data_IF_395796939895
#
_entry.id   IF_395796939895
#
_cell.length_a   1.000
_cell.length_b   1.000
_cell.length_c   1.000
_cell.angle_alpha   90.00
_cell.angle_beta   90.00
_cell.angle_gamma   90.00
#
_symmetry.space_group_name_H-M   'P 1'
#
loop_
_entity.id
_entity.type
_entity.pdbx_description
1 polymer ?
#
# COMPACT_ATOMS: atom_id res chain seq x y z
N UNK A 1 24.21 46.97 -38.46
CA UNK A 1 23.06 46.43 -37.82
C UNK A 1 23.30 44.71 -38.80
N UNK A 2 24.52 44.37 -37.89
CA UNK A 2 24.32 43.20 -37.05
C UNK A 2 22.72 42.68 -36.49
N UNK A 3 22.57 41.28 -37.02
CA UNK A 3 21.77 40.68 -36.14
C UNK A 3 22.56 39.38 -35.57
N UNK A 4 22.38 39.24 -34.66
CA UNK A 4 23.20 38.09 -33.96
C UNK A 4 22.59 36.80 -34.50
N UNK A 5 23.00 35.62 -34.90
CA UNK A 5 23.45 34.11 -34.58
C UNK A 5 23.26 34.14 -32.83
N UNK A 6 22.31 33.67 -32.40
CA UNK A 6 22.29 32.81 -31.49
C UNK A 6 22.41 31.62 -31.13
N UNK A 7 23.77 31.15 -31.07
CA UNK A 7 24.80 29.62 -30.47
C UNK A 7 24.01 29.53 -29.39
N UNK A 8 23.12 28.41 -29.42
CA UNK A 8 23.14 27.46 -27.96
C UNK A 8 24.04 26.07 -28.27
N UNK A 9 24.12 26.35 -26.77
CA UNK A 9 25.28 25.13 -26.76
C UNK A 9 24.66 23.84 -26.33
N UNK A 10 25.25 22.76 -26.82
CA UNK A 10 24.37 21.26 -26.12
C UNK A 10 24.83 21.29 -24.68
N UNK A 11 23.45 21.30 -24.07
CA UNK A 11 23.51 20.80 -22.71
C UNK A 11 23.87 19.33 -22.66
N UNK A 12 24.54 19.04 -22.09
CA UNK A 12 25.54 17.30 -21.86
C UNK A 12 24.40 16.97 -21.36
N UNK A 13 23.89 16.14 -22.29
CA UNK A 13 23.05 14.65 -21.67
C UNK A 13 24.33 13.58 -20.71
N UNK A 14 24.47 13.95 -19.80
CA UNK A 14 25.13 13.08 -19.22
C UNK A 14 24.10 11.76 -18.80
N UNK A 15 24.36 10.80 -19.81
CA UNK A 15 24.45 9.09 -19.90
C UNK A 15 25.21 8.62 -18.32
N UNK A 16 23.59 8.81 -17.27
CA UNK A 16 24.05 7.61 -15.97
C UNK A 16 23.59 6.02 -16.66
N UNK A 17 23.59 5.88 -17.51
CA UNK A 17 23.71 4.43 -17.94
C UNK A 17 25.29 3.56 -17.48
N UNK A 18 25.60 3.44 -16.89
CA UNK A 18 26.38 2.20 -16.24
C UNK A 18 26.65 2.36 -15.12
N UNK A 19 26.01 1.31 -14.78
CA UNK A 19 26.69 -0.05 -12.89
C UNK A 19 25.77 -0.59 -13.41
N UNK A 20 24.89 -1.49 -14.32
CA UNK A 20 24.73 -3.48 -14.12
C UNK A 20 25.42 -4.11 -15.17
N UNK A 21 26.63 -4.84 -14.66
CA UNK A 21 26.83 -6.31 -14.97
C UNK A 21 28.35 -6.39 -14.25
N UNK A 22 28.25 -7.43 -13.29
CA UNK A 22 29.23 -8.20 -12.70
C UNK A 22 28.35 -9.15 -11.89
N UNK A 23 27.58 -10.37 -12.19
CA UNK A 23 27.34 -10.69 -11.78
C UNK A 23 28.27 -12.19 -11.79
N UNK A 24 29.56 -12.36 -10.87
CA UNK A 24 29.95 -13.44 -10.10
C UNK A 24 29.31 -13.72 -8.99
N UNK A 25 28.72 -15.03 -9.25
CA UNK A 25 28.20 -15.83 -7.98
C UNK A 25 29.18 -16.24 -7.01
N UNK A 26 29.00 -15.47 -6.03
CA UNK A 26 29.75 -15.08 -4.74
C UNK A 26 28.26 -15.67 -4.24
N UNK A 27 28.25 -17.21 -3.23
CA UNK A 27 27.72 -17.20 -2.44
C UNK A 27 28.14 -16.32 -0.93
N UNK A 28 27.53 -14.75 -1.05
CA UNK A 28 28.02 -13.64 -0.36
C UNK A 28 26.80 -13.54 0.78
N UNK A 29 27.54 -12.68 2.11
CA UNK A 29 26.84 -13.04 2.86
C UNK A 29 25.47 -11.99 2.59
N UNK A 30 23.65 -12.04 2.80
CA UNK A 30 23.14 -11.03 2.45
C UNK A 30 23.71 -9.75 2.52
N UNK A 31 23.50 -9.15 1.88
CA UNK A 31 23.73 -7.49 1.60
C UNK A 31 23.10 -6.47 2.90
N UNK A 32 23.75 -5.85 3.36
CA UNK A 32 22.73 -4.96 4.39
C UNK A 32 22.14 -4.05 3.95
N UNK A 33 20.68 -4.00 4.23
CA UNK A 33 19.79 -2.72 4.17
C UNK A 33 20.64 -1.68 3.37
N UNK A 34 20.10 -0.87 2.43
CA UNK A 34 21.19 0.50 2.26
C UNK A 34 20.78 1.29 2.87
N UNK A 35 21.46 2.62 3.14
CA UNK A 35 21.24 3.81 3.58
C UNK A 35 19.75 4.49 3.45
N UNK A 36 19.01 5.16 4.42
CA UNK A 36 18.15 5.78 4.19
C UNK A 36 17.60 6.46 2.48
N UNK A 37 18.36 7.20 2.31
CA UNK A 37 18.72 8.16 0.95
C UNK A 37 18.86 7.42 0.00
N UNK A 38 19.66 6.27 -0.22
CA UNK A 38 19.50 5.10 -1.15
C UNK A 38 18.86 4.23 -1.06
N UNK A 39 17.94 3.59 -0.08
CA UNK A 39 16.85 2.69 -0.01
C UNK A 39 15.67 3.57 -0.73
N UNK A 40 15.28 4.69 -0.12
CA UNK A 40 14.08 5.53 -1.09
C UNK A 40 14.37 5.52 -2.54
N UNK A 41 15.83 6.15 -2.99
CA UNK A 41 15.97 6.25 -4.28
C UNK A 41 16.15 4.77 -5.04
N UNK A 42 16.06 4.12 -4.64
CA UNK A 42 15.70 2.45 -5.24
C UNK A 42 14.43 1.71 -5.25
N UNK A 43 13.72 2.34 -4.15
CA UNK A 43 11.90 1.94 -3.76
C UNK A 43 11.16 3.39 -4.93
N UNK A 44 11.72 4.30 -5.31
CA UNK A 44 11.26 4.89 -6.16
C UNK A 44 11.36 4.60 -7.38
N UNK A 45 12.70 4.61 -7.86
CA UNK A 45 13.14 4.02 -9.42
C UNK A 45 12.52 2.84 -9.31
N UNK A 46 12.17 1.72 -8.69
CA UNK A 46 11.77 0.36 -8.63
C UNK A 46 10.54 0.68 -8.60
N UNK A 47 9.44 0.89 -8.08
CA UNK A 47 8.14 1.22 -8.13
C UNK A 47 7.61 2.06 -9.10
N UNK A 48 8.02 2.97 -10.12
CA UNK A 48 8.26 3.61 -11.48
C UNK A 48 8.39 2.42 -12.59
N UNK A 49 9.40 1.47 -12.23
CA UNK A 49 9.08 0.22 -13.06
C UNK A 49 7.51 -0.13 -12.66
N UNK A 50 7.63 -0.86 -11.94
CA UNK A 50 6.38 -1.59 -11.43
C UNK A 50 4.83 -0.86 -11.78
N UNK A 51 4.72 0.80 -11.29
CA UNK A 51 3.59 1.01 -11.79
C UNK A 51 3.61 1.78 -13.31
N UNK A 52 4.62 1.63 -13.94
CA UNK A 52 4.42 2.42 -15.30
C UNK A 52 3.94 2.00 -16.38
N UNK A 53 4.03 2.77 -17.38
CA UNK A 53 3.25 2.30 -18.81
C UNK A 53 4.15 2.47 -19.83
N UNK A 54 4.53 1.41 -20.62
CA UNK A 54 5.77 1.19 -21.60
C UNK A 54 5.26 0.48 -22.66
N UNK A 55 5.98 -0.02 -23.68
CA UNK A 55 6.00 -1.26 -24.39
C UNK A 55 5.82 -2.47 -22.97
N UNK A 56 5.47 -3.91 -24.07
CA UNK A 56 5.62 -5.00 -23.63
C UNK A 56 7.24 -5.29 -22.71
N UNK A 57 7.30 -5.81 -21.75
CA UNK A 57 8.01 -5.45 -20.81
C UNK A 57 8.90 -7.07 -20.99
N UNK A 58 10.05 -7.04 -20.76
CA UNK A 58 10.54 -8.59 -20.65
C UNK A 58 10.06 -9.24 -19.29
N UNK A 59 9.30 -10.43 -19.12
CA UNK A 59 9.15 -10.82 -18.02
C UNK A 59 9.74 -11.46 -17.17
N UNK A 60 11.12 -11.48 -17.48
CA UNK A 60 11.91 -11.70 -16.70
C UNK A 60 13.00 -10.45 -15.85
N UNK A 61 12.75 -9.74 -16.22
CA UNK A 61 13.53 -7.94 -16.23
C UNK A 61 11.98 -7.72 -15.03
N UNK A 62 11.28 -7.84 -14.85
CA UNK A 62 9.87 -7.87 -13.83
C UNK A 62 10.02 -8.64 -12.96
N UNK A 63 10.32 -10.19 -13.20
CA UNK A 63 10.25 -10.62 -12.54
C UNK A 63 11.35 -11.01 -11.22
N UNK A 64 12.52 -10.74 -11.66
CA UNK A 64 12.99 -9.82 -10.86
C UNK A 64 12.85 -8.96 -9.89
N UNK A 65 11.90 -8.08 -9.85
CA UNK A 65 11.53 -7.30 -8.94
C UNK A 65 10.37 -7.98 -8.18
N UNK A 66 9.84 -8.81 -8.15
CA UNK A 66 8.68 -9.54 -7.63
C UNK A 66 9.30 -10.62 -7.15
N UNK A 67 8.56 -10.77 -5.18
CA UNK A 67 9.27 -11.82 -4.39
C UNK A 67 8.33 -13.19 -4.80
N UNK A 68 8.65 -14.16 -4.49
CA UNK A 68 8.36 -15.41 -5.04
C UNK A 68 7.11 -15.42 -4.41
N UNK A 69 6.56 -15.16 -3.13
CA UNK A 69 5.66 -15.28 -2.21
C UNK A 69 4.18 -13.88 -2.56
N UNK A 70 4.92 -13.28 -3.23
CA UNK A 70 3.75 -11.74 -4.23
C UNK A 70 2.15 -12.46 -3.99
N UNK A 71 1.51 -10.81 -3.82
CA UNK A 71 0.15 -11.07 -3.55
C UNK A 71 0.11 -9.74 -3.54
N UNK A 72 -1.08 -9.77 -4.31
CA UNK A 72 -1.93 -8.41 -4.82
C UNK A 72 -3.41 -8.45 -4.81
N UNK A 73 -4.14 -7.43 -4.33
CA UNK A 73 -5.34 -6.97 -4.39
C UNK A 73 -6.06 -5.59 -5.03
N UNK A 74 -6.01 -6.08 -6.20
CA UNK A 74 -6.52 -5.04 -7.68
C UNK A 74 -7.46 -4.02 -7.25
N UNK A 75 -8.01 -3.14 -8.27
CA UNK A 75 -8.79 -1.99 -7.67
C UNK A 75 -10.14 -2.68 -7.86
N UNK A 76 -10.02 -3.57 -8.69
CA UNK A 76 -11.70 -4.59 -8.76
C UNK A 76 -11.75 -5.37 -7.28
N UNK A 77 -10.76 -5.26 -6.81
CA UNK A 77 -10.82 -6.30 -5.23
C UNK A 77 -9.73 -7.39 -6.16
N UNK A 78 -9.78 -7.70 -6.97
CA UNK A 78 -9.61 -8.88 -7.56
C UNK A 78 -8.09 -9.43 -6.28
N UNK A 79 -7.97 -10.71 -6.32
CA UNK A 79 -6.86 -11.57 -5.71
C UNK A 79 -5.88 -12.12 -6.73
N UNK A 80 -4.90 -11.59 -7.45
CA UNK A 80 -3.38 -12.03 -7.89
C UNK A 80 -2.30 -12.07 -7.61
N UNK A 81 -1.72 -13.59 -7.81
CA UNK A 81 -0.48 -13.80 -7.18
C UNK A 81 0.44 -13.50 -8.11
N UNK A 82 1.37 -13.85 -8.31
CA UNK A 82 2.98 -13.41 -9.12
C UNK A 82 3.26 -14.05 -10.18
N UNK A 83 2.26 -15.12 -10.96
CA UNK A 83 2.27 -15.47 -11.97
C UNK A 83 1.52 -15.00 -12.93
N UNK A 84 0.24 -14.58 -12.46
CA UNK A 84 -1.16 -13.62 -12.87
C UNK A 84 -0.62 -12.64 -13.23
N UNK A 85 -0.19 -11.90 -11.81
CA UNK A 85 0.93 -10.54 -12.42
C UNK A 85 1.82 -10.63 -13.33
N UNK A 86 2.78 -11.56 -13.42
CA UNK A 86 3.45 -11.12 -14.39
C UNK A 86 3.13 -11.41 -15.74
N UNK A 87 2.45 -11.96 -16.08
CA UNK A 87 1.57 -12.39 -17.19
C UNK A 87 0.95 -11.48 -17.47
N UNK A 88 0.02 -10.52 -16.83
CA UNK A 88 -0.55 -8.96 -17.06
C UNK A 88 0.46 -7.99 -17.50
N UNK A 89 1.79 -7.97 -17.08
CA UNK A 89 2.36 -7.08 -17.28
C UNK A 89 3.74 -7.42 -18.64
N UNK A 90 3.41 -8.40 -19.12
CA UNK A 90 3.84 -8.68 -20.48
C UNK A 90 2.96 -8.38 -21.44
N UNK A 91 1.70 -8.11 -21.58
CA UNK A 91 0.40 -7.81 -22.14
C UNK A 91 0.59 -6.26 -22.99
N UNK A 92 0.73 -6.20 -23.87
CA UNK A 92 1.22 -4.85 -24.35
C UNK A 92 -0.07 -3.89 -23.94
N UNK A 93 0.51 -3.05 -23.02
CA UNK A 93 -0.88 -1.86 -22.78
C UNK A 93 -0.89 -0.72 -23.60
N UNK A 94 -1.59 0.13 -24.14
CA UNK A 94 -1.49 1.38 -24.74
C UNK A 94 -0.17 2.10 -24.23
N UNK A 95 0.17 3.07 -24.49
CA UNK A 95 0.71 4.38 -24.08
C UNK A 95 -0.05 5.50 -23.82
N UNK A 96 -0.62 5.25 -22.41
CA UNK A 96 -1.49 6.44 -22.04
C UNK A 96 -0.57 7.29 -20.93
N UNK A 97 -0.45 8.37 -21.04
CA UNK A 97 -0.11 9.05 -19.95
C UNK A 97 -0.18 8.95 -18.72
N UNK A 98 0.83 8.77 -17.75
CA UNK A 98 1.20 8.26 -16.69
C UNK A 98 1.87 9.40 -15.56
N UNK A 99 1.12 9.36 -14.87
CA UNK A 99 1.51 10.77 -13.73
C UNK A 99 1.49 9.87 -12.29
N UNK A 100 2.42 10.17 -11.51
CA UNK A 100 2.71 9.13 -10.58
C UNK A 100 2.86 11.12 -9.74
N UNK A 101 1.80 10.64 -8.56
CA UNK A 101 1.69 11.54 -7.56
C UNK A 101 1.74 11.44 -6.21
N UNK A 102 2.45 12.27 -5.25
CA UNK A 102 2.26 11.81 -3.95
C UNK A 102 3.19 10.58 -3.10
N UNK A 103 4.17 9.82 -4.32
CA UNK A 103 4.52 8.85 -3.89
C UNK A 103 6.16 9.43 -2.72
N UNK A 104 5.48 8.30 -1.65
CA UNK A 104 6.05 8.68 -0.33
C UNK A 104 6.36 7.00 0.13
N UNK A 105 7.63 6.91 0.39
CA UNK A 105 8.12 6.03 1.30
C UNK A 105 8.81 5.63 2.65
N UNK A 106 8.11 4.82 3.06
CA UNK A 106 8.40 4.37 4.60
C UNK A 106 8.99 3.08 4.86
N UNK A 107 10.20 3.42 5.95
CA UNK A 107 11.41 2.36 5.69
C UNK A 107 11.38 1.48 6.87
N UNK A 108 11.05 0.53 7.26
CA UNK A 108 11.23 -0.25 8.86
C UNK A 108 12.07 -1.21 8.67
N UNK A 109 13.51 -0.89 8.46
CA UNK A 109 14.79 -2.10 8.67
C UNK A 109 14.46 -2.54 7.02
N UNK A 110 14.22 -3.71 6.86
CA UNK A 110 14.49 -4.66 5.87
C UNK A 110 13.33 -4.64 4.74
N UNK A 111 12.08 -3.74 5.75
CA UNK A 111 10.74 -3.84 4.57
C UNK A 111 10.53 -1.97 4.59
N UNK A 112 9.90 -2.05 3.28
CA UNK A 112 9.86 -0.80 2.96
C UNK A 112 7.94 -0.46 1.87
N UNK A 113 7.62 0.63 2.93
CA UNK A 113 6.05 0.96 2.29
C UNK A 113 6.37 2.38 1.04
N UNK A 114 5.51 1.46 -0.02
CA UNK A 114 5.54 2.99 -1.40
C UNK A 114 4.03 2.95 -1.42
N UNK A 115 3.41 4.17 -0.74
CA UNK A 115 2.37 4.51 -1.68
C UNK A 115 2.02 5.77 -2.51
N UNK A 116 1.10 5.80 -3.07
CA UNK A 116 1.27 6.37 -4.19
C UNK A 116 -0.19 6.86 -4.63
N UNK A 117 -0.02 7.95 -5.85
CA UNK A 117 -1.75 8.21 -6.81
C UNK A 117 -0.95 7.70 -8.02
N UNK A 118 -1.36 6.84 -8.80
CA UNK A 118 -1.01 6.97 -10.23
C UNK A 118 -2.30 7.70 -11.15
N UNK A 119 -2.30 7.87 -12.13
CA UNK A 119 -3.25 8.15 -13.39
C UNK A 119 -2.94 7.87 -14.27
N UNK A 120 -3.94 6.53 -15.06
CA UNK A 120 -3.40 6.00 -16.38
C UNK A 120 -4.68 6.78 -16.90
N UNK A 121 -4.16 7.25 -18.35
CA UNK A 121 -5.34 7.78 -19.14
C UNK A 121 -5.17 6.96 -20.25
N UNK A 122 -6.50 6.33 -20.68
CA UNK A 122 -6.29 5.60 -21.82
C UNK A 122 -7.05 5.78 -22.85
N UNK A 123 -6.60 5.93 -24.49
CA UNK A 123 -7.31 6.93 -25.54
C UNK A 123 -8.71 6.27 -25.78
N UNK A 124 -9.76 7.13 -25.58
CA UNK A 124 -11.39 6.66 -25.55
C UNK A 124 -11.90 6.13 -23.97
N UNK A 125 -11.44 5.87 -23.04
CA UNK A 125 -11.67 5.82 -21.62
C UNK A 125 -11.43 6.82 -20.54
N UNK A 126 -12.03 7.03 -19.96
CA UNK A 126 -11.84 7.57 -18.29
C UNK A 126 -10.87 7.60 -17.89
N UNK A 127 -10.33 8.89 -17.93
CA UNK A 127 -9.16 8.64 -16.88
C UNK A 127 -8.95 7.24 -15.40
N UNK A 128 -8.28 7.03 -15.42
CA UNK A 128 -8.36 5.76 -13.92
C UNK A 128 -7.77 5.97 -13.26
N UNK A 129 -7.65 6.55 -11.93
CA UNK A 129 -6.97 7.31 -11.22
C UNK A 129 -6.70 6.05 -9.81
N UNK A 130 -5.82 5.62 -9.47
CA UNK A 130 -5.65 4.83 -8.26
C UNK A 130 -5.02 5.07 -7.27
N UNK A 131 -5.46 4.64 -6.18
CA UNK A 131 -3.96 4.92 -4.94
C UNK A 131 -3.99 3.52 -4.80
N UNK A 132 -2.42 3.47 -4.40
CA UNK A 132 -1.82 2.56 -4.55
C UNK A 132 -1.18 2.25 -2.68
N UNK A 133 -0.90 1.24 -2.50
CA UNK A 133 0.41 0.47 -1.54
C UNK A 133 1.11 -0.39 -1.98
N UNK A 134 2.20 -0.30 -1.76
CA UNK A 134 3.08 -1.65 -2.46
C UNK A 134 3.96 -1.69 -1.10
N UNK A 135 4.36 -2.79 -1.15
CA UNK A 135 4.98 -3.24 0.58
C UNK A 135 6.47 -4.23 -0.40
N UNK A 136 7.70 -3.59 0.04
CA UNK A 136 8.69 -4.56 -0.57
C UNK A 136 9.68 -4.71 1.03
N UNK A 137 10.00 -5.99 0.78
CA UNK A 137 11.11 -6.63 1.17
C UNK A 137 12.55 -7.07 0.86
N UNK A 138 13.92 -6.64 1.38
CA UNK A 138 15.35 -6.12 1.49
C UNK A 138 15.60 -8.18 0.93
N UNK A 139 15.56 -8.54 0.22
CA UNK A 139 16.55 -10.03 0.35
C UNK A 139 17.22 -9.63 -0.25
N UNK A 140 18.71 -10.31 0.09
CA UNK A 140 19.87 -10.73 -0.20
C UNK A 140 20.64 -9.67 -0.45
N UNK A 141 20.48 -9.19 -1.75
CA UNK A 141 20.88 -7.66 -2.08
C UNK A 141 19.98 -6.91 -2.45
N UNK A 142 18.46 -6.90 -2.85
CA UNK A 142 17.81 -6.19 -3.72
C UNK A 142 16.45 -5.92 -3.18
N UNK A 143 15.55 -4.93 -3.22
CA UNK A 143 14.03 -4.97 -2.69
C UNK A 143 13.88 -5.52 -3.70
N UNK A 144 12.50 -6.41 -3.07
CA UNK A 144 11.32 -7.21 -4.09
C UNK A 144 10.06 -6.53 -3.44
N UNK A 145 9.22 -6.71 -4.44
CA UNK A 145 7.76 -6.58 -3.88
C UNK A 145 7.02 -7.44 -3.81
N UNK A 146 6.64 -7.85 -2.33
CA UNK A 146 5.70 -8.71 -1.91
C UNK A 146 4.38 -8.37 -1.52
N UNK A 147 4.35 -7.37 -1.82
CA UNK A 147 2.52 -7.24 -1.63
C UNK A 147 2.41 -5.96 -2.59
N UNK A 148 0.96 -6.08 -3.42
CA UNK A 148 0.51 -5.05 -3.74
C UNK A 148 -1.01 -4.39 -3.68
N UNK A 149 -1.30 -3.32 -3.34
CA UNK A 149 -2.94 -3.01 -3.27
C UNK A 149 -3.54 -2.02 -3.89
N UNK A 150 -4.66 -1.68 -4.76
CA UNK A 150 -4.41 -0.62 -5.61
C UNK A 150 -6.44 -0.41 -4.84
N UNK A 151 -6.79 0.94 -4.88
CA UNK A 151 -7.96 1.41 -4.65
C UNK A 151 -8.69 2.71 -5.72
N UNK A 152 -9.64 2.43 -6.30
CA UNK A 152 -10.10 3.53 -7.50
C UNK A 152 -10.41 4.55 -6.40
N UNK A 153 -9.23 5.99 -6.71
CA UNK A 153 -10.06 7.38 -6.68
C UNK A 153 -11.65 7.80 -6.81
N UNK A 154 -12.60 8.18 -6.06
CA UNK A 154 -13.76 8.38 -6.89
C UNK A 154 -13.55 10.01 -7.12
N UNK A 155 -14.25 9.92 -8.20
CA UNK A 155 -15.01 11.35 -8.43
C UNK A 155 -15.19 12.43 -7.48
N UNK A 156 -14.69 14.08 -7.43
CA UNK A 156 -14.47 14.47 -6.19
C UNK A 156 -13.56 13.73 -4.58
N UNK A 157 -13.23 13.04 -4.85
CA UNK A 157 -11.86 12.65 -3.50
C UNK A 157 -10.63 13.61 -4.06
N UNK A 158 -10.44 14.12 -2.90
CA UNK A 158 -8.59 14.72 -3.20
C UNK A 158 -7.96 13.86 -3.39
N UNK A 159 -6.90 14.19 -3.74
CA UNK A 159 -5.23 13.62 -4.01
C UNK A 159 -4.95 13.41 -2.83
N UNK A 160 -4.46 14.82 -2.31
CA UNK A 160 -4.23 15.65 -1.02
C UNK A 160 -4.35 14.92 0.47
N UNK A 161 -3.63 14.71 1.04
CA UNK A 161 -4.18 14.41 2.30
C UNK A 161 -5.37 15.23 3.02
N UNK A 162 -6.21 14.56 3.05
CA UNK A 162 -7.33 15.56 4.32
C UNK A 162 -6.67 15.86 5.30
N UNK A 163 -5.86 17.25 5.64
CA UNK A 163 -5.88 17.62 6.63
C UNK A 163 -6.62 17.16 8.22
N UNK A 164 -6.13 16.69 8.73
CA UNK A 164 -7.58 16.41 10.13
C UNK A 164 -7.65 17.45 11.23
N UNK A 165 -8.80 17.96 11.40
CA UNK A 165 -8.84 18.32 12.81
C UNK A 165 -8.20 17.57 13.82
N UNK A 166 -7.50 18.51 14.95
CA UNK A 166 -6.76 17.54 16.50
C UNK A 166 -7.68 16.11 16.23
N UNK A 167 -7.09 15.17 16.38
CA UNK A 167 -7.26 14.12 17.61
C UNK A 167 -8.42 14.34 18.17
N UNK A 168 -10.00 13.43 18.28
CA UNK A 168 -10.75 13.53 19.74
C UNK A 168 -9.78 13.48 20.97
N UNK A 169 -10.58 14.19 21.93
CA UNK A 169 -10.06 13.58 23.35
C UNK A 169 -10.76 12.34 23.37
N UNK A 170 -9.90 11.14 23.47
CA UNK A 170 -10.46 9.89 23.52
C UNK A 170 -10.01 9.40 25.58
N UNK A 171 -10.83 8.54 26.00
CA UNK A 171 -10.40 8.42 27.30
C UNK A 171 -9.62 6.95 27.17
N UNK A 172 -8.72 6.72 27.75
CA UNK A 172 -7.51 5.73 28.23
C UNK A 172 -8.10 4.19 27.57
N UNK A 173 -8.09 3.54 27.08
CA UNK A 173 -8.36 2.32 26.85
C UNK A 173 -7.84 1.76 27.95
N UNK A 174 -8.60 0.78 28.54
CA UNK A 174 -8.45 0.14 29.83
C UNK A 174 -8.14 -1.82 29.79
N UNK A 175 -8.62 -1.83 28.28
CA UNK A 175 -7.98 -3.48 27.95
C UNK A 175 -6.81 -3.89 28.42
N UNK A 176 -6.51 -4.74 27.60
CA UNK A 176 -5.04 -5.91 27.88
C UNK A 176 -4.70 -5.74 26.24
N UNK A 177 -3.68 -5.87 26.19
CA UNK A 177 -3.36 -6.38 24.77
C UNK A 177 -2.93 -7.99 24.47
N UNK A 178 -3.55 -9.00 24.04
CA UNK A 178 -3.35 -10.25 23.33
C UNK A 178 -1.64 -10.57 24.03
N UNK A 179 -1.79 -11.53 24.50
CA UNK A 179 -0.42 -12.33 25.24
C UNK A 179 -0.58 -13.32 24.32
N UNK A 180 1.58 -13.65 24.11
CA UNK A 180 1.21 -15.21 23.39
C UNK A 180 2.67 -15.50 22.36
N UNK A 181 2.28 -16.32 21.35
CA UNK A 181 2.87 -16.02 19.62
C UNK A 181 2.18 -15.01 18.97
N UNK A 182 3.31 -14.26 18.58
CA UNK A 182 2.67 -13.37 17.79
C UNK A 182 2.09 -13.51 16.71
N UNK A 183 1.86 -14.85 16.00
CA UNK A 183 0.65 -14.74 14.96
C UNK A 183 -0.26 -14.91 15.81
N UNK A 184 -0.88 -15.56 16.94
CA UNK A 184 -1.90 -15.91 17.39
C UNK A 184 -2.06 -14.35 18.20
N UNK A 185 -1.33 -13.50 18.38
CA UNK A 185 -1.61 -12.27 18.91
C UNK A 185 -2.32 -10.98 17.53
N UNK A 186 -1.66 -11.36 16.72
CA UNK A 186 -1.85 -10.56 15.53
C UNK A 186 -3.65 -10.99 15.10
N UNK A 187 -3.61 -12.41 14.96
CA UNK A 187 -5.05 -12.49 14.89
C UNK A 187 -6.11 -12.16 16.24
N UNK A 188 -5.94 -12.29 17.22
CA UNK A 188 -6.35 -11.76 18.17
C UNK A 188 -6.52 -10.30 17.56
N UNK A 189 -5.59 -9.25 17.54
CA UNK A 189 -5.83 -8.11 17.40
C UNK A 189 -6.69 -7.87 16.14
N UNK A 190 -6.60 -8.40 14.74
CA UNK A 190 -7.36 -8.33 13.88
C UNK A 190 -9.05 -8.80 14.34
N UNK A 191 -9.45 -9.26 14.70
CA UNK A 191 -10.55 -9.73 15.74
C UNK A 191 -10.83 -8.23 16.19
N UNK A 192 -10.28 -8.02 16.98
CA UNK A 192 -10.50 -6.49 17.63
C UNK A 192 -10.91 -5.14 17.37
N UNK A 193 -9.94 -5.29 16.43
CA UNK A 193 -9.75 -4.33 15.26
C UNK A 193 -11.38 -4.26 14.55
N UNK A 194 -12.04 -5.36 13.92
CA UNK A 194 -13.06 -5.51 13.76
C UNK A 194 -14.04 -5.27 14.41
N UNK A 195 -14.05 -5.72 15.48
CA UNK A 195 -14.87 -5.61 17.07
C UNK A 195 -14.89 -4.14 17.15
N UNK A 196 -14.03 -3.20 17.22
CA UNK A 196 -14.22 -2.19 18.01
C UNK A 196 -14.72 -1.10 16.66
N UNK A 197 -14.63 -2.03 15.46
CA UNK A 197 -15.54 -0.93 14.55
C UNK A 197 -17.13 -1.16 14.82
N UNK A 198 -17.36 -2.31 14.80
CA UNK A 198 -18.71 -2.57 15.39
C UNK A 198 -19.04 -1.80 16.49
N UNK A 199 -18.46 -1.42 17.33
CA UNK A 199 -18.93 -1.09 18.91
C UNK A 199 -18.59 0.60 19.03
N UNK A 200 -17.97 1.01 17.69
CA UNK A 200 -17.27 2.31 17.08
C UNK A 200 -16.32 2.97 19.02
N UNK A 201 -15.29 1.49 18.82
CA UNK A 201 -14.38 1.78 20.42
C UNK A 201 -13.17 2.77 19.77
N UNK A 202 -13.58 3.62 19.93
CA UNK A 202 -12.18 4.56 19.61
C UNK A 202 -11.20 4.66 20.53
N UNK A 203 -11.31 4.10 21.74
CA UNK A 203 -10.06 4.13 22.55
C UNK A 203 -9.02 2.72 22.32
N UNK A 204 -10.20 1.75 21.48
CA UNK A 204 -9.00 0.64 20.98
C UNK A 204 -8.37 1.01 20.16
N UNK A 205 -8.33 1.89 19.10
CA UNK A 205 -8.13 2.69 18.49
C UNK A 205 -7.15 3.78 18.76
N UNK A 206 -7.22 4.49 19.92
CA UNK A 206 -6.48 5.30 20.06
C UNK A 206 -5.02 4.23 20.59
N UNK A 207 -5.31 3.27 21.31
CA UNK A 207 -4.14 2.51 22.23
C UNK A 207 -3.60 1.75 20.78
N UNK A 208 -3.79 1.19 19.94
CA UNK A 208 -4.01 0.42 18.66
C UNK A 208 -3.25 0.60 17.64
N UNK A 209 -3.32 2.30 17.19
CA UNK A 209 -2.79 2.98 16.02
C UNK A 209 -1.69 3.55 16.46
N UNK A 210 -0.38 3.44 15.52
CA UNK A 210 0.99 3.97 15.59
C UNK A 210 0.62 5.90 15.70
N UNK A 211 1.56 6.23 15.87
CA UNK A 211 1.59 7.87 15.66
C UNK A 211 1.08 8.53 14.44
N UNK A 212 1.94 7.64 13.37
CA UNK A 212 1.85 8.08 11.86
C UNK A 212 1.18 7.18 11.08
N UNK A 213 0.25 6.44 11.42
CA UNK A 213 -0.92 5.37 10.98
C UNK A 213 -1.52 6.22 9.78
N UNK A 214 -1.64 5.43 9.14
CA UNK A 214 -2.24 6.09 7.64
C UNK A 214 -3.57 5.00 7.07
N UNK A 215 -4.14 5.57 6.29
CA UNK A 215 -5.52 4.25 5.84
C UNK A 215 -5.58 5.20 4.63
N UNK A 216 -5.67 4.16 3.73
CA UNK A 216 -6.73 4.34 2.56
C UNK A 216 -7.87 3.77 2.48
N UNK A 217 -9.28 4.70 2.40
CA UNK A 217 -10.45 4.53 2.42
C UNK A 217 -11.27 3.46 1.34
N UNK A 218 -11.98 2.70 1.21
CA UNK A 218 -12.63 2.09 0.03
C UNK A 218 -12.87 3.12 -1.35
N UNK A 219 -12.87 4.33 -1.27
CA UNK A 219 -13.37 5.41 -2.11
C UNK A 219 -12.06 6.27 -2.47
N UNK A 220 -10.91 5.71 -2.07
CA UNK A 220 -9.29 6.15 -2.69
C UNK A 220 -9.34 7.20 -1.59
N UNK A 221 -10.39 7.78 -0.77
CA UNK A 221 -9.65 8.88 0.49
C UNK A 221 -8.64 8.14 1.16
N UNK A 222 -7.26 9.47 1.43
CA UNK A 222 -6.09 8.97 2.43
C UNK A 222 -6.52 9.57 3.72
N UNK A 223 -6.03 9.55 4.74
CA UNK A 223 -6.15 9.94 6.39
C UNK A 223 -4.95 9.45 6.88
N UNK A 224 -4.56 10.80 7.97
CA UNK A 224 -3.80 10.13 8.53
C UNK A 224 -4.56 9.63 10.12
N UNK A 225 -3.87 9.26 10.99
CA UNK A 225 -4.43 8.70 12.42
C UNK A 225 -5.53 9.57 13.23
N UNK A 226 -5.39 11.01 13.03
CA UNK A 226 -6.90 12.20 13.71
C UNK A 226 -7.55 11.74 12.88
N UNK A 227 -7.41 12.11 11.71
CA UNK A 227 -8.49 11.67 10.62
C UNK A 227 -9.49 10.35 10.89
N UNK A 228 -8.58 9.53 11.33
CA UNK A 228 -8.77 7.72 11.36
C UNK A 228 -9.87 7.14 12.46
N UNK A 229 -9.49 8.40 13.44
CA UNK A 229 -10.07 8.43 14.53
C UNK A 229 -11.47 9.12 14.87
N UNK A 230 -11.37 10.45 14.20
CA UNK A 230 -12.50 11.19 13.83
C UNK A 230 -13.65 9.71 13.48
N UNK A 231 -12.85 9.24 12.56
CA UNK A 231 -14.03 8.77 11.37
C UNK A 231 -14.59 7.32 12.42
N UNK A 232 -13.85 6.65 13.10
CA UNK A 232 -14.03 5.21 13.91
C UNK A 232 -14.58 5.71 15.29
N UNK A 233 -14.91 7.06 15.80
CA UNK A 233 -15.66 7.42 16.36
C UNK A 233 -17.02 7.68 16.00
N UNK A 234 -17.21 7.45 14.72
CA UNK A 234 -18.85 7.20 14.58
C UNK A 234 -19.80 6.04 14.80
N UNK A 235 -20.63 6.01 14.90
CA UNK A 235 -20.92 4.45 15.14
C UNK A 235 -21.67 4.35 13.76
N UNK A 236 -20.80 4.32 12.67
CA UNK A 236 -20.92 3.63 11.23
C UNK A 236 -21.72 2.16 11.15
N UNK A 237 -20.88 1.27 12.01
CA UNK A 237 -21.77 -0.30 12.08
C UNK A 237 -23.30 0.38 12.24
N UNK A 238 -23.33 0.54 13.73
CA UNK A 238 -24.95 0.46 13.88
C UNK A 238 -25.67 1.39 13.51
N UNK A 239 -25.17 2.01 12.54
CA UNK A 239 -25.83 3.22 11.91
C UNK A 239 -26.28 2.67 10.60
N UNK A 240 -25.18 2.05 9.60
CA UNK A 240 -25.72 1.31 7.98
C UNK A 240 -25.39 -0.12 7.87
N UNK A 241 -24.73 -0.87 9.00
CA UNK A 241 -24.68 -2.50 9.03
C UNK A 241 -25.62 -2.98 9.43
N UNK A 242 -25.52 -4.11 8.97
CA UNK A 242 -26.47 -5.67 9.68
C UNK A 242 -25.49 -6.55 10.07
N UNK A 243 -24.55 -6.41 9.10
CA UNK A 243 -23.40 -7.72 9.35
C UNK A 243 -22.64 -7.04 8.52
N UNK A 244 -20.96 -7.54 8.79
CA UNK A 244 -19.54 -7.42 8.62
C UNK A 244 -18.47 -8.27 9.32
N UNK A 245 -18.70 -9.49 8.88
CA UNK A 245 -17.87 -10.73 9.59
C UNK A 245 -16.29 -10.36 9.12
N UNK A 246 -15.26 -11.27 9.30
CA UNK A 246 -13.90 -11.40 9.11
C UNK A 246 -14.07 -13.11 8.50
N UNK A 247 -13.39 -12.23 7.01
CA UNK A 247 -13.01 -14.18 6.33
C UNK A 247 -11.44 -13.97 5.75
N UNK A 248 -11.02 -15.02 5.48
CA UNK A 248 -10.11 -15.81 4.73
C UNK A 248 -8.72 -14.53 4.98
N UNK A 249 -8.45 -14.68 6.68
CA UNK A 249 -7.23 -13.80 7.18
C UNK A 249 -5.97 -14.80 7.03
N UNK A 250 -5.22 -13.90 6.23
CA UNK A 250 -3.80 -14.32 5.96
C UNK A 250 -3.19 -13.91 6.45
N UNK A 251 -2.01 -14.08 7.66
CA UNK A 251 -1.08 -12.99 8.26
C UNK A 251 0.13 -13.47 8.00
N UNK A 252 1.04 -12.49 7.22
CA UNK A 252 2.53 -12.67 6.82
C UNK A 252 3.58 -12.13 7.65
N UNK A 253 4.51 -12.27 8.50
CA UNK A 253 5.40 -12.00 9.06
C UNK A 253 7.05 -11.43 7.93
N UNK A 254 7.31 -10.26 8.53
CA UNK A 254 8.71 -9.75 8.15
C UNK A 254 9.68 -9.39 9.22
N UNK A 255 9.90 -10.45 10.48
CA UNK A 255 10.75 -10.04 11.51
C UNK A 255 10.02 -9.20 11.99
N UNK A 256 9.96 -7.55 12.64
CA UNK A 256 8.99 -6.80 13.59
C UNK A 256 7.99 -6.46 12.74
N UNK A 257 7.53 -6.54 11.66
CA UNK A 257 6.78 -6.43 10.41
C UNK A 257 5.36 -7.22 10.45
N UNK A 258 4.11 -7.18 10.40
CA UNK A 258 3.14 -8.16 9.64
C UNK A 258 2.11 -7.69 8.85
N UNK A 259 1.96 -8.15 7.95
CA UNK A 259 1.05 -7.76 6.84
C UNK A 259 -0.17 -8.62 7.30
N UNK A 260 -1.19 -8.10 7.65
CA UNK A 260 -2.72 -8.67 7.85
C UNK A 260 -3.92 -8.48 6.17
N UNK A 261 -4.08 -9.62 5.14
CA UNK A 261 -4.98 -9.73 4.63
C UNK A 261 -6.21 -10.56 4.64
N UNK A 262 -7.21 -9.38 4.49
CA UNK A 262 -8.31 -10.49 4.92
C UNK A 262 -9.83 -10.12 3.81
N UNK A 263 -10.67 -10.47 3.81
CA UNK A 263 -11.92 -9.81 3.42
C UNK A 263 -13.07 -10.01 4.47
N UNK A 264 -14.08 -8.89 4.07
CA UNK A 264 -15.12 -8.42 4.93
C UNK A 264 -16.18 -8.66 4.31
N UNK A 265 -16.98 -9.64 3.99
CA UNK A 265 -17.94 -9.18 3.32
C UNK A 265 -19.32 -8.29 4.39
N UNK A 266 -20.10 -7.56 3.69
CA UNK A 266 -20.69 -7.23 4.26
C UNK A 266 -22.58 -7.40 4.02
N UNK A 267 -23.19 -6.83 5.03
CA UNK A 267 -24.90 -6.33 4.74
C UNK A 267 -25.25 -5.12 5.21
N UNK A 268 -25.70 -4.22 4.51
CA UNK A 268 -26.35 -2.92 4.81
C UNK A 268 -27.50 -3.10 5.09
N UNK A 269 -28.47 -2.62 6.22
CA UNK A 269 -29.90 -1.90 6.95
C UNK A 269 -30.62 -1.63 5.97
N UNK A 270 -30.26 -1.49 4.61
CA UNK A 270 -30.94 -1.12 3.52
C UNK A 270 -30.99 -1.89 2.71
N UNK A 271 -30.17 -3.16 2.78
CA UNK A 271 -30.35 -4.89 1.70
C UNK A 271 -29.27 -4.87 1.03
N UNK A 272 -28.08 -3.57 1.02
CA UNK A 272 -26.86 -3.62 -0.06
C UNK A 272 -26.17 -4.92 0.50
N UNK A 273 -25.98 -5.26 -0.26
CA UNK A 273 -24.31 -6.56 0.41
C UNK A 273 -23.25 -6.22 -0.62
N UNK A 274 -22.08 -6.76 -0.22
CA UNK A 274 -20.80 -6.74 -0.93
C UNK A 274 -19.53 -7.09 -0.33
N UNK A 275 -18.16 -7.04 -0.71
CA UNK A 275 -17.11 -7.73 0.04
C UNK A 275 -15.99 -6.47 -0.07
N UNK A 276 -15.55 -6.29 1.16
CA UNK A 276 -14.48 -4.96 0.76
C UNK A 276 -13.37 -6.05 0.91
N UNK A 277 -12.11 -6.05 0.43
CA UNK A 277 -10.50 -6.58 0.75
C UNK A 277 -9.83 -5.54 1.91
N UNK A 278 -8.85 -5.66 2.62
CA UNK A 278 -7.76 -5.00 3.57
C UNK A 278 -6.69 -5.73 3.40
N UNK A 279 -5.89 -4.84 3.01
CA UNK A 279 -4.27 -5.32 4.24
C UNK A 279 -4.38 -4.43 4.72
N UNK A 280 -4.08 -4.75 5.96
CA UNK A 280 -3.77 -3.78 7.77
C UNK A 280 -1.79 -4.30 7.25
N UNK A 281 -1.17 -3.15 8.09
CA UNK A 281 0.40 -3.71 8.23
C UNK A 281 1.05 -3.07 9.81
N UNK A 282 0.99 -3.90 10.44
CA UNK A 282 1.72 -3.62 11.81
C UNK A 282 2.90 -3.67 12.02
N UNK A 283 2.89 -3.04 13.16
CA UNK A 283 5.04 -3.20 13.59
C UNK A 283 4.98 -3.42 15.20
N UNK A 284 5.87 -4.71 15.48
CA UNK A 284 6.20 -4.40 16.75
C UNK A 284 6.83 -3.44 17.46
N UNK A 285 6.66 -3.09 18.11
CA UNK A 285 6.86 -1.48 19.32
C UNK A 285 6.97 -2.43 20.28
N UNK A 286 7.93 -1.21 21.24
CA UNK A 286 7.83 -1.61 22.90
C UNK A 286 6.20 -1.13 23.35
N UNK A 287 5.68 -1.99 24.01
CA UNK A 287 4.55 -2.20 24.55
C UNK A 287 3.64 -2.93 23.29
N UNK A 288 3.83 -3.54 22.60
CA UNK A 288 2.94 -4.63 21.59
C UNK A 288 2.71 -4.06 20.31
N UNK A 289 2.30 -5.00 19.69
CA UNK A 289 1.81 -4.98 17.91
C UNK A 289 0.84 -3.36 17.71
N UNK A 290 1.27 -2.79 16.73
CA UNK A 290 0.72 -1.27 16.13
C UNK A 290 0.37 -1.20 14.81
N UNK A 291 -0.62 -0.77 14.83
CA UNK A 291 -1.49 -0.93 13.30
C UNK A 291 -0.58 0.56 12.70
N UNK A 292 0.35 0.07 11.38
CA UNK A 292 0.77 1.15 10.55
C UNK A 292 -0.01 1.90 9.55
N UNK A 293 -0.45 1.04 9.15
CA UNK A 293 -1.45 1.24 8.17
C UNK A 293 -2.25 0.49 7.70
N UNK A 294 -3.52 0.68 7.08
CA UNK A 294 -4.79 0.11 6.46
C UNK A 294 -4.97 0.44 4.51
N UNK A 295 -5.45 -0.08 3.87
CA UNK A 295 -6.17 -0.25 2.71
C UNK A 295 -6.85 -1.03 2.26
N UNK A 296 -8.13 -0.21 2.02
CA UNK A 296 -9.47 -1.09 1.90
C UNK A 296 -9.67 -0.73 0.46
N UNK A 297 -10.02 -1.90 -0.07
CA UNK A 297 -10.55 -2.25 -1.80
C UNK A 297 -11.84 -2.80 -1.64
N UNK A 298 -12.96 -2.14 -2.29
CA UNK A 298 -14.06 -2.58 -2.50
C UNK A 298 -14.16 -3.74 -3.63
N UNK A 299 -14.98 -5.19 -3.28
CA UNK A 299 -14.60 -5.91 -4.70
C UNK A 299 -16.25 -6.02 -5.46
N UNK A 300 -15.54 -5.03 -6.33
CA UNK A 300 -16.69 -4.95 -7.90
C UNK A 300 -17.14 -6.24 -8.59
N UNK A 301 -18.68 -6.08 -8.51
CA UNK A 301 -19.33 -7.29 -9.29
C UNK A 301 -19.32 -6.70 -10.74
N UNK A 302 -18.76 -7.83 -11.84
CA UNK A 302 -18.55 -7.11 -13.16
C UNK A 302 -20.09 -7.33 -13.71
#
# INVERSE_FOLDING_TARGET
>A
MSAMKGRFAPLIVANCAAALLAFGARAGAAAAVPAEALAESQLLAIDRVIVGAGPARDAGSLGELVGNDFRMVGHDGARVDRSAFLAASVRPNRPGRLSHEEVRVRLFGAVALVHGVVEALDDGQPPLRLRYTHVFHWQADRWLLVAAQSTPLREGVATAVRQSNPPPQVAAWLGRDPVGDDTDVLRQLNEQYVRAFREADVAWYEAHLASDYMVTQGDGAFEYRAGALAAFARPTFATHFRSFPVEQVNIRRFGELALIEADNPYEMKDGRTGTARYTDIWQKQPGGWRCISAHITPVRVG
#
